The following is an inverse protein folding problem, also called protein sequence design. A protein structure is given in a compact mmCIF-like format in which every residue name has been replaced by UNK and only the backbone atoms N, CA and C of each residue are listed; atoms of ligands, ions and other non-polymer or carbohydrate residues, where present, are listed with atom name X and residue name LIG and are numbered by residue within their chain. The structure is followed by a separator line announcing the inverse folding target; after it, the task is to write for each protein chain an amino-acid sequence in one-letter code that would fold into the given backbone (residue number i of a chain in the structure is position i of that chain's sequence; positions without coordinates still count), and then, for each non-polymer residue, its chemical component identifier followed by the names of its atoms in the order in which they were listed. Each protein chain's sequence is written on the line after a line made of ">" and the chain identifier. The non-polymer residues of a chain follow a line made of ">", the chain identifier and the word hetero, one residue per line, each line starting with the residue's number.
data_IF_081444103240
#
_entry.id   IF_081444103240
#
_cell.length_a   1.000
_cell.length_b   1.000
_cell.length_c   1.000
_cell.angle_alpha   90.00
_cell.angle_beta   90.00
_cell.angle_gamma   90.00
#
_symmetry.space_group_name_H-M   'P 1'
#
loop_
_entity.id
_entity.type
_entity.pdbx_description
1 polymer ?
#
# COMPACT_ATOMS: atom_id res chain seq x y z
N UNK A 1 14.79 -21.50 -22.54
CA UNK A 1 15.54 -20.47 -22.31
C UNK A 1 14.08 -19.02 -21.41
N UNK A 2 13.08 -18.95 -21.81
CA UNK A 2 12.10 -17.90 -21.19
C UNK A 2 12.28 -18.38 -19.54
N UNK A 3 12.05 -19.53 -19.37
CA UNK A 3 11.87 -19.67 -17.79
C UNK A 3 13.09 -19.49 -17.20
N UNK A 4 14.11 -20.00 -17.46
CA UNK A 4 15.69 -20.02 -16.66
C UNK A 4 15.70 -18.19 -16.50
N UNK A 5 15.45 -17.15 -17.69
CA UNK A 5 15.46 -15.49 -17.54
C UNK A 5 14.43 -15.20 -16.55
N UNK A 6 13.13 -16.16 -16.47
CA UNK A 6 12.23 -15.51 -14.94
C UNK A 6 12.52 -15.63 -13.79
N UNK A 7 13.60 -16.82 -13.69
CA UNK A 7 14.22 -17.49 -11.82
C UNK A 7 15.09 -16.30 -12.10
N UNK A 8 16.20 -16.08 -12.61
CA UNK A 8 17.43 -15.33 -13.38
C UNK A 8 17.15 -14.27 -12.15
N UNK A 9 15.73 -13.27 -13.05
CA UNK A 9 15.35 -12.14 -12.80
C UNK A 9 14.43 -11.93 -11.00
N UNK A 10 13.78 -13.39 -10.63
CA UNK A 10 13.11 -13.27 -9.83
C UNK A 10 14.35 -13.28 -8.66
N UNK A 11 15.20 -14.22 -8.58
CA UNK A 11 16.79 -14.34 -8.24
C UNK A 11 17.76 -12.85 -7.49
N UNK A 12 17.59 -12.29 -8.71
CA UNK A 12 17.96 -10.88 -8.15
C UNK A 12 17.59 -9.90 -7.92
N UNK A 13 16.21 -10.42 -8.17
CA UNK A 13 15.40 -8.75 -7.34
C UNK A 13 15.47 -8.66 -5.69
N UNK A 14 15.44 -10.08 -5.74
CA UNK A 14 15.40 -10.63 -4.00
C UNK A 14 16.68 -10.31 -3.30
N UNK A 15 17.63 -10.77 -4.30
CA UNK A 15 18.79 -10.53 -3.34
C UNK A 15 19.71 -8.89 -3.70
N UNK A 16 19.13 -8.31 -4.78
CA UNK A 16 19.34 -6.53 -4.58
C UNK A 16 18.74 -6.27 -3.09
N UNK A 17 17.16 -6.32 -3.19
CA UNK A 17 16.46 -6.14 -2.56
C UNK A 17 16.87 -6.78 -0.81
N UNK A 18 17.49 -7.94 -0.56
CA UNK A 18 17.88 -7.85 0.41
C UNK A 18 19.29 -7.13 0.82
N UNK A 19 20.30 -7.18 0.06
CA UNK A 19 21.41 -6.55 0.40
C UNK A 19 20.88 -5.15 0.77
N UNK A 20 20.28 -4.10 -0.12
CA UNK A 20 19.59 -2.97 0.05
C UNK A 20 19.11 -3.29 2.02
N UNK A 21 18.21 -3.93 2.16
CA UNK A 21 17.80 -4.52 3.37
C UNK A 21 18.75 -4.37 3.95
N UNK A 22 19.54 -5.22 4.42
CA UNK A 22 20.96 -5.30 4.94
C UNK A 22 21.65 -4.20 5.45
N UNK A 23 21.48 -3.17 4.33
CA UNK A 23 22.31 -1.48 4.51
C UNK A 23 21.51 -0.37 5.24
N UNK A 24 20.35 -0.71 4.65
CA UNK A 24 19.82 0.72 5.30
C UNK A 24 19.00 -0.02 6.60
N UNK A 25 18.31 -1.21 6.98
CA UNK A 25 17.87 -1.69 8.41
C UNK A 25 18.42 -2.78 9.34
N UNK A 26 20.08 -2.22 9.57
CA UNK A 26 20.95 -3.39 9.90
C UNK A 26 20.50 -3.64 11.14
N UNK A 27 19.61 -2.73 12.15
CA UNK A 27 19.00 -2.81 13.53
C UNK A 27 17.88 -3.76 13.56
N UNK A 28 17.48 -3.70 12.41
CA UNK A 28 15.82 -4.82 12.10
C UNK A 28 16.62 -5.93 12.01
N UNK A 29 17.54 -6.55 11.09
CA UNK A 29 17.91 -7.25 11.27
C UNK A 29 18.85 -8.47 12.58
N UNK A 30 19.63 -7.17 13.36
CA UNK A 30 20.24 -7.78 14.45
C UNK A 30 19.09 -7.95 15.66
N UNK A 31 17.44 -7.79 15.22
CA UNK A 31 16.43 -8.16 16.34
C UNK A 31 16.60 -9.44 16.84
N UNK A 32 17.63 -10.70 16.60
CA UNK A 32 16.95 -11.83 16.85
C UNK A 32 17.75 -11.72 18.25
N UNK A 33 17.96 -11.06 18.77
CA UNK A 33 17.81 -10.73 20.79
C UNK A 33 17.25 -10.14 21.14
N UNK A 34 15.81 -9.88 20.34
CA UNK A 34 14.63 -9.12 21.18
C UNK A 34 14.97 -7.87 21.38
N UNK A 35 15.95 -7.05 20.30
CA UNK A 35 16.32 -6.08 20.14
C UNK A 35 15.23 -4.77 20.08
N UNK A 36 14.51 -3.60 20.67
CA UNK A 36 13.32 -3.15 20.19
C UNK A 36 14.28 -1.92 19.69
N UNK A 37 14.06 -1.77 18.34
CA UNK A 37 14.60 -0.40 17.33
C UNK A 37 13.62 0.81 18.09
N UNK A 38 12.07 1.19 18.09
CA UNK A 38 11.91 2.10 18.39
C UNK A 38 11.10 1.76 19.69
N UNK A 39 11.65 2.08 21.46
CA UNK A 39 11.25 2.23 22.18
C UNK A 39 10.70 2.96 23.06
N UNK A 40 10.03 4.22 21.98
CA UNK A 40 8.55 5.18 22.26
C UNK A 40 7.53 5.03 21.71
N UNK A 41 6.23 5.64 22.29
CA UNK A 41 5.05 5.88 21.83
C UNK A 41 4.45 5.11 21.12
N UNK A 42 4.16 4.79 19.53
CA UNK A 42 3.31 3.81 19.10
C UNK A 42 4.20 3.12 18.62
N UNK A 43 5.66 3.00 18.45
CA UNK A 43 6.28 1.75 17.90
C UNK A 43 6.45 1.08 19.45
N UNK A 44 6.79 1.21 20.00
CA UNK A 44 6.77 1.03 21.65
C UNK A 44 5.12 -0.08 22.01
N UNK A 45 4.45 0.30 22.07
CA UNK A 45 2.88 0.14 21.80
C UNK A 45 2.33 -1.27 20.68
N UNK A 46 3.42 -0.98 19.52
CA UNK A 46 3.50 -1.73 18.40
C UNK A 46 4.52 -3.09 18.64
N UNK A 47 4.94 -3.23 20.18
CA UNK A 47 5.48 -4.12 20.18
C UNK A 47 4.98 -5.00 21.39
N UNK A 48 4.49 -4.05 22.36
CA UNK A 48 3.70 -4.52 23.12
C UNK A 48 2.31 -5.39 22.74
N UNK A 49 1.71 -4.79 22.55
CA UNK A 49 0.31 -5.16 21.72
C UNK A 49 0.27 -6.48 21.53
N UNK A 50 0.58 -6.97 20.64
CA UNK A 50 0.55 -8.33 19.89
C UNK A 50 1.11 -9.16 21.19
N UNK A 51 2.50 -9.02 21.51
CA UNK A 51 3.19 -9.75 22.68
C UNK A 51 1.87 -9.77 23.79
N UNK A 52 1.55 -9.09 24.80
CA UNK A 52 0.54 -9.00 25.55
C UNK A 52 -0.51 -9.95 24.99
N UNK A 53 -1.11 -9.47 23.85
CA UNK A 53 -2.39 -10.35 23.86
C UNK A 53 -2.20 -11.90 23.38
N UNK A 54 -0.87 -11.99 23.24
CA UNK A 54 -0.42 -13.53 23.08
C UNK A 54 -0.01 -14.08 24.21
N UNK A 55 0.62 -13.60 25.33
CA UNK A 55 0.67 -13.87 26.54
C UNK A 55 -0.31 -14.20 27.73
N UNK A 56 -1.30 -13.04 27.21
CA UNK A 56 -2.21 -12.75 28.67
C UNK A 56 -3.94 -12.69 28.20
N UNK A 57 -4.39 -12.54 27.19
CA UNK A 57 -5.69 -12.69 26.70
C UNK A 57 -6.28 -14.56 26.31
N UNK A 58 -7.05 -14.58 26.60
CA UNK A 58 -7.67 -15.85 26.64
C UNK A 58 -8.68 -16.29 25.21
N UNK A 59 -8.75 -14.97 24.53
CA UNK A 59 -9.48 -15.07 23.18
C UNK A 59 -8.81 -14.74 21.91
N UNK A 60 -9.18 -14.51 20.58
CA UNK A 60 -8.31 -14.31 19.61
C UNK A 60 -8.71 -13.02 19.24
N UNK A 61 -10.13 -12.52 19.56
CA UNK A 61 -10.60 -11.17 19.10
C UNK A 61 -10.80 -9.82 20.90
N UNK A 62 -10.10 -10.57 21.59
CA UNK A 62 -10.91 -9.60 22.89
C UNK A 62 -8.89 -9.16 23.20
N UNK A 63 -8.78 -7.71 23.40
CA UNK A 63 -7.72 -7.21 23.82
C UNK A 63 -7.64 -6.48 25.17
N UNK A 64 -7.01 -7.02 26.19
CA UNK A 64 -7.26 -7.13 27.50
C UNK A 64 -5.93 -5.87 27.65
N UNK A 65 -5.13 -5.39 27.31
CA UNK A 65 -4.25 -4.55 27.20
C UNK A 65 -4.36 -3.42 27.40
N UNK A 66 -5.63 -2.81 26.68
CA UNK A 66 -6.39 -1.54 26.92
C UNK A 66 -7.37 -1.57 27.86
N UNK A 67 -7.52 -0.33 27.79
CA UNK A 67 -9.36 0.25 28.68
C UNK A 67 -9.59 -0.75 30.04
N UNK A 68 -7.83 -0.88 30.55
CA UNK A 68 -8.63 -1.76 31.47
C UNK A 68 -9.88 -1.61 32.84
N UNK A 69 -10.60 -2.68 33.61
CA UNK A 69 -10.43 -3.82 33.31
C UNK A 69 -11.41 -4.29 32.04
N UNK A 70 -12.09 -3.76 31.31
CA UNK A 70 -12.78 -3.91 30.37
C UNK A 70 -12.26 -4.42 28.62
N UNK A 71 -10.98 -3.70 28.55
CA UNK A 71 -10.76 -4.22 27.31
C UNK A 71 -11.07 -3.95 26.43
N UNK A 72 -10.53 -3.86 24.63
CA UNK A 72 -10.88 -3.47 23.42
C UNK A 72 -11.46 -4.78 22.81
N UNK A 73 -11.72 -4.92 21.21
CA UNK A 73 -11.68 -5.43 20.48
C UNK A 73 -9.86 -5.53 19.49
N UNK A 74 -9.61 -6.81 19.45
CA UNK A 74 -7.87 -6.81 19.08
C UNK A 74 -7.77 -5.94 17.87
N UNK A 75 -8.57 -6.13 16.82
CA UNK A 75 -8.66 -4.94 15.28
C UNK A 75 -8.55 -3.71 15.81
N UNK A 76 -9.15 -2.99 16.93
CA UNK A 76 -9.15 -1.54 17.62
C UNK A 76 -8.13 -1.10 18.12
N UNK A 77 -6.94 -2.14 18.92
CA UNK A 77 -6.19 -1.55 19.61
C UNK A 77 -4.59 -1.12 18.63
N UNK A 78 -4.63 -1.76 17.32
CA UNK A 78 -3.12 -1.94 16.69
C UNK A 78 -2.30 -2.74 17.15
N UNK A 79 -2.57 -4.05 17.17
CA UNK A 79 -2.11 -5.52 17.64
C UNK A 79 -1.75 -5.88 16.40
N UNK A 80 -1.39 -5.82 15.20
CA UNK A 80 -1.48 -6.72 14.06
C UNK A 80 -1.78 -8.12 14.10
N UNK A 81 -3.32 -8.34 14.40
CA UNK A 81 -4.13 -9.74 14.51
C UNK A 81 -3.55 -10.72 14.14
N UNK A 82 -2.38 -10.79 12.91
CA UNK A 82 -2.29 -11.68 11.95
C UNK A 82 -0.73 -12.25 12.75
N UNK A 83 0.14 -11.11 13.46
CA UNK A 83 1.13 -11.63 14.33
C UNK A 83 0.59 -11.74 15.84
N UNK A 84 -0.41 -11.44 16.36
CA UNK A 84 -0.82 -11.21 18.07
C UNK A 84 -1.08 -12.85 17.89
N UNK A 85 -2.44 -13.15 17.13
CA UNK A 85 -3.20 -14.39 17.29
C UNK A 85 -1.75 -15.82 17.05
N UNK A 86 -0.87 -15.60 15.83
CA UNK A 86 0.02 -16.74 15.11
C UNK A 86 0.94 -16.69 16.34
N UNK A 87 1.62 -15.76 17.30
CA UNK A 87 1.98 -15.75 18.44
C UNK A 87 1.41 -16.68 19.45
N UNK A 88 0.26 -16.43 20.05
CA UNK A 88 -0.15 -16.95 20.88
C UNK A 88 -0.86 -18.40 20.58
N UNK A 89 -0.62 -18.86 19.27
CA UNK A 89 -1.15 -20.25 18.73
C UNK A 89 0.11 -21.33 18.66
N UNK A 90 1.36 -20.84 18.39
CA UNK A 90 2.43 -21.24 19.27
C UNK A 90 3.38 -21.30 19.65
N UNK A 91 3.76 -20.01 20.39
CA UNK A 91 4.32 -20.00 21.81
C UNK A 91 3.46 -19.56 23.26
N UNK A 92 4.19 -20.38 24.07
CA UNK A 92 3.83 -20.09 25.81
C UNK A 92 4.40 -18.73 25.98
N UNK A 93 3.42 -18.11 26.94
CA UNK A 93 4.45 -16.76 27.82
C UNK A 93 5.43 -16.92 28.83
N UNK A 94 6.25 -16.15 28.79
CA UNK A 94 7.14 -16.03 29.03
C UNK A 94 8.93 -15.50 27.82
N UNK A 95 9.73 -15.47 28.58
CA UNK A 95 11.20 -14.23 27.65
C UNK A 95 10.86 -14.72 26.15
N UNK A 96 10.57 -16.28 25.55
CA UNK A 96 10.57 -16.53 24.46
C UNK A 96 9.96 -16.05 23.41
N UNK A 97 8.61 -15.98 24.39
CA UNK A 97 7.49 -15.31 23.70
C UNK A 97 7.99 -13.64 23.52
N UNK A 98 8.35 -12.89 24.50
CA UNK A 98 8.57 -11.47 24.15
C UNK A 98 9.71 -11.04 22.61
N UNK A 99 10.87 -12.01 23.03
CA UNK A 99 12.31 -12.19 22.10
C UNK A 99 11.54 -12.57 20.11
N UNK A 100 10.60 -13.79 20.30
CA UNK A 100 10.33 -14.03 18.99
C UNK A 100 9.04 -13.15 18.36
N UNK A 101 8.30 -12.68 19.56
CA UNK A 101 7.27 -11.59 18.63
C UNK A 101 7.74 -10.35 18.03
N UNK A 102 9.14 -9.47 19.18
CA UNK A 102 9.48 -8.55 18.65
C UNK A 102 10.36 -8.94 17.17
N UNK A 103 10.98 -10.31 16.89
CA UNK A 103 11.93 -10.67 15.93
C UNK A 103 11.01 -10.36 14.88
N UNK A 104 9.57 -11.19 14.81
CA UNK A 104 8.78 -11.21 13.87
C UNK A 104 8.06 -10.21 13.31
N UNK A 105 8.00 -9.22 14.33
CA UNK A 105 7.44 -7.71 14.12
C UNK A 105 8.23 -6.88 12.85
N UNK A 106 9.66 -7.33 12.93
CA UNK A 106 10.76 -6.47 12.17
C UNK A 106 10.51 -7.56 11.00
N UNK A 107 10.87 -8.83 11.09
CA UNK A 107 10.86 -9.49 9.61
C UNK A 107 9.52 -9.18 8.94
N UNK A 108 8.76 -9.64 9.30
CA UNK A 108 7.14 -9.31 9.00
C UNK A 108 7.09 -8.01 7.97
N UNK A 109 7.74 -6.88 8.12
CA UNK A 109 8.15 -5.51 7.50
C UNK A 109 9.05 -5.55 6.76
N UNK A 110 10.31 -6.43 6.93
CA UNK A 110 11.34 -6.57 6.02
C UNK A 110 11.18 -7.27 4.81
N UNK A 111 10.63 -8.51 4.93
CA UNK A 111 9.51 -9.52 4.12
C UNK A 111 8.32 -9.15 3.52
N UNK A 112 7.71 -8.16 4.06
CA UNK A 112 6.92 -7.08 3.25
C UNK A 112 7.70 -6.23 1.65
N UNK A 113 8.48 -5.93 2.39
CA UNK A 113 9.80 -4.62 1.43
C UNK A 113 10.24 -5.83 0.04
N UNK A 114 10.30 -7.08 0.37
CA UNK A 114 10.98 -8.27 -0.66
C UNK A 114 9.76 -8.36 -1.07
N UNK A 115 8.53 -9.05 -0.69
CA UNK A 115 7.19 -8.93 -1.11
C UNK A 115 6.67 -8.05 -2.61
N UNK A 116 7.22 -6.57 -1.80
CA UNK A 116 6.93 -5.80 -2.88
C UNK A 116 7.50 -5.61 -4.39
N UNK A 117 9.03 -5.73 -3.98
CA UNK A 117 9.56 -5.55 -4.92
C UNK A 117 9.55 -6.85 -6.15
N UNK A 118 9.37 -8.44 -5.25
CA UNK A 118 8.84 -8.87 -6.20
C UNK A 118 7.39 -9.13 -7.05
N UNK A 119 6.51 -8.68 -6.32
CA UNK A 119 5.23 -8.45 -6.95
C UNK A 119 5.31 -7.21 -7.91
N UNK A 120 6.32 -6.11 -7.57
CA UNK A 120 6.61 -5.42 -9.17
C UNK A 120 7.48 -6.08 -9.62
N UNK A 121 8.67 -6.54 -9.74
CA UNK A 121 9.37 -7.18 -10.58
C UNK A 121 8.83 -7.99 -11.71
N UNK A 122 7.34 -8.98 -11.34
CA UNK A 122 6.50 -9.53 -12.13
C UNK A 122 5.44 -8.68 -13.08
N UNK A 123 5.29 -7.60 -12.19
CA UNK A 123 4.10 -6.59 -12.94
C UNK A 123 4.88 -6.19 -13.98
N UNK A 124 5.85 -5.82 -13.62
CA UNK A 124 6.41 -5.07 -15.03
C UNK A 124 7.17 -5.58 -16.05
N UNK A 125 7.62 -7.23 -15.69
CA UNK A 125 7.45 -8.59 -16.77
C UNK A 125 6.55 -8.50 -17.63
N UNK A 126 5.45 -8.39 -16.99
CA UNK A 126 3.64 -8.59 -17.84
C UNK A 126 3.78 -7.76 -18.60
N UNK A 127 4.11 -6.09 -18.00
CA UNK A 127 4.26 -5.09 -18.78
C UNK A 127 4.92 -4.68 -19.78
N UNK A 128 5.96 -6.17 -20.16
CA UNK A 128 7.03 -5.98 -21.30
C UNK A 128 8.24 -5.53 -21.08
N UNK A 129 8.36 -4.97 -19.40
CA UNK A 129 9.62 -4.05 -19.48
C UNK A 129 10.70 -5.90 -18.91
N UNK A 130 11.97 -5.35 -19.44
CA UNK A 130 13.14 -6.39 -19.36
C UNK A 130 13.57 -6.54 -18.41
N UNK A 131 14.30 -7.48 -17.96
CA UNK A 131 14.60 -8.00 -16.49
C UNK A 131 15.26 -7.21 -15.97
N UNK A 132 16.54 -6.74 -16.40
CA UNK A 132 17.28 -5.38 -15.77
C UNK A 132 16.64 -4.44 -14.89
N UNK A 133 15.87 -3.99 -15.87
CA UNK A 133 15.09 -2.63 -15.64
C UNK A 133 14.48 -2.72 -14.56
N UNK A 134 13.46 -4.03 -14.76
CA UNK A 134 12.19 -4.65 -13.86
C UNK A 134 12.86 -4.90 -12.29
N UNK A 135 14.41 -5.29 -12.31
CA UNK A 135 15.20 -5.63 -11.27
C UNK A 135 15.19 -4.03 -10.38
N UNK A 136 16.09 -3.17 -11.13
CA UNK A 136 16.11 -1.84 -10.27
C UNK A 136 14.84 -1.19 -9.92
N UNK A 137 14.01 -1.02 -10.80
CA UNK A 137 12.48 -0.42 -10.63
C UNK A 137 11.54 -0.59 -9.40
N UNK A 138 11.69 -2.05 -9.65
CA UNK A 138 11.12 -3.15 -8.42
C UNK A 138 11.87 -2.50 -7.29
N UNK A 139 12.87 -2.92 -6.89
CA UNK A 139 13.50 -2.71 -5.71
C UNK A 139 13.37 -1.18 -5.38
N UNK A 140 13.83 -0.10 -6.11
CA UNK A 140 14.16 0.88 -5.52
C UNK A 140 12.10 1.46 -5.52
N UNK A 141 10.71 1.23 -5.93
CA UNK A 141 9.57 1.53 -5.56
C UNK A 141 9.46 1.13 -4.34
N UNK A 142 9.87 -0.54 -3.94
CA UNK A 142 9.72 -0.70 -3.05
C UNK A 142 10.47 0.13 -1.49
N UNK A 143 11.68 0.31 -1.54
CA UNK A 143 11.95 1.15 -0.63
C UNK A 143 11.38 2.51 -0.42
N UNK A 144 11.22 3.60 -1.87
CA UNK A 144 10.24 4.93 -1.75
C UNK A 144 8.71 4.64 -1.08
N UNK A 145 8.54 3.65 -1.24
CA UNK A 145 6.82 3.26 -0.71
C UNK A 145 6.74 4.35 0.57
N UNK A 146 5.69 5.07 0.68
CA UNK A 146 5.23 5.57 2.10
C UNK A 146 4.60 5.19 3.12
N UNK A 147 4.58 2.94 2.85
CA UNK A 147 4.55 2.49 3.96
C UNK A 147 6.01 2.23 4.50
N UNK A 148 6.92 2.32 3.83
CA UNK A 148 8.53 2.05 4.82
C UNK A 148 8.50 3.42 5.57
N UNK A 149 8.26 4.53 5.68
CA UNK A 149 8.33 5.60 6.85
C UNK A 149 7.72 4.93 7.99
N UNK A 150 7.00 4.31 8.07
CA UNK A 150 5.46 3.79 9.33
C UNK A 150 6.64 2.68 9.84
N UNK A 151 7.71 2.18 9.00
CA UNK A 151 8.37 1.17 10.16
C UNK A 151 8.92 1.98 11.16
N UNK A 152 9.02 3.20 11.37
CA UNK A 152 9.06 4.27 12.45
C UNK A 152 8.13 3.83 14.02
N UNK A 153 7.31 4.00 13.47
CA UNK A 153 5.87 4.33 14.57
C UNK A 153 4.37 3.20 14.41
N UNK A 154 4.44 2.91 13.11
CA UNK A 154 3.07 1.88 12.93
C UNK A 154 3.41 0.31 12.11
N UNK A 155 3.82 -0.44 12.61
CA UNK A 155 4.29 -1.38 12.40
C UNK A 155 3.24 -2.05 11.44
N UNK A 156 2.43 -1.98 12.17
CA UNK A 156 1.02 -3.47 10.99
C UNK A 156 0.69 -2.31 9.47
N UNK A 157 0.95 -1.03 9.40
CA UNK A 157 0.91 -0.57 8.19
C UNK A 157 2.12 -0.40 7.24
N UNK A 158 3.26 -0.87 7.79
CA UNK A 158 4.36 -1.08 7.57
C UNK A 158 4.77 -2.22 6.56
N UNK A 159 3.80 -2.10 5.51
CA UNK A 159 3.41 -3.37 4.86
C UNK A 159 3.35 -2.85 2.99
N UNK A 160 4.44 -2.60 2.50
CA UNK A 160 4.71 -2.25 1.30
C UNK A 160 4.13 -2.99 0.14
N UNK A 161 4.07 -4.57 0.18
CA UNK A 161 3.86 -5.41 -0.63
C UNK A 161 2.03 -5.52 -0.79
N UNK A 162 1.46 -4.69 -0.12
CA UNK A 162 0.20 -4.85 0.30
C UNK A 162 -0.99 -4.72 -0.92
N UNK A 163 -0.27 -3.09 -1.75
CA UNK A 163 -0.85 -2.72 -2.83
C UNK A 163 0.32 -3.21 -4.11
N UNK A 164 0.91 -3.74 -4.23
CA UNK A 164 2.16 -4.68 -5.39
C UNK A 164 1.03 -5.79 -6.00
N UNK A 165 1.20 -6.52 -4.46
CA UNK A 165 0.67 -8.11 -4.78
C UNK A 165 -1.18 -7.55 -5.52
N UNK A 166 -1.80 -7.21 -5.06
CA UNK A 166 -3.33 -7.06 -5.57
C UNK A 166 -3.20 -6.91 -6.90
N UNK A 167 -2.43 -5.33 -6.93
CA UNK A 167 -1.94 -4.79 -8.44
C UNK A 167 -1.74 -5.94 -9.19
N UNK A 168 -0.67 -6.70 -9.38
CA UNK A 168 -0.51 -7.74 -9.60
C UNK A 168 -1.59 -8.68 -10.43
N UNK A 169 -2.12 -9.30 -8.94
CA UNK A 169 -3.81 -9.86 -9.37
C UNK A 169 -4.49 -9.27 -9.96
N UNK A 170 -4.42 -7.98 -10.21
CA UNK A 170 -6.19 -7.77 -10.88
C UNK A 170 -5.40 -7.28 -12.42
N UNK A 171 -3.87 -7.13 -12.30
CA UNK A 171 -3.45 -7.49 -13.94
C UNK A 171 -4.03 -9.08 -14.99
N UNK A 172 -3.59 -9.92 -13.82
CA UNK A 172 -3.58 -11.37 -14.04
C UNK A 172 -5.30 -11.56 -14.32
N UNK A 173 -6.23 -11.31 -13.34
CA UNK A 173 -7.64 -11.25 -13.52
C UNK A 173 -8.05 -10.62 -15.12
N UNK A 174 -7.25 -9.26 -15.15
CA UNK A 174 -7.88 -8.39 -16.13
C UNK A 174 -7.33 -9.28 -17.74
N UNK A 175 -6.00 -9.86 -17.76
CA UNK A 175 -5.61 -10.75 -18.74
C UNK A 175 -6.68 -12.06 -18.92
N UNK A 176 -6.76 -12.79 -17.63
CA UNK A 176 -7.74 -14.20 -17.71
C UNK A 176 -8.53 -14.21 -16.19
N UNK A 177 -9.91 -14.12 -16.72
CA UNK A 177 -10.95 -13.46 -15.37
C UNK A 177 -11.04 -15.34 -14.82
N UNK A 178 -9.96 -15.59 -13.62
CA UNK A 178 -9.71 -17.18 -13.75
C UNK A 178 -10.28 -16.87 -12.09
N UNK A 179 -10.95 -17.93 -11.66
CA UNK A 179 -11.43 -18.03 -10.08
C UNK A 179 -10.29 -18.24 -9.16
N UNK A 180 -8.95 -19.07 -9.39
CA UNK A 180 -8.15 -19.15 -8.63
C UNK A 180 -7.52 -17.41 -8.35
N UNK A 181 -7.25 -16.64 -9.79
CA UNK A 181 -6.67 -15.40 -9.46
C UNK A 181 -7.47 -14.46 -8.29
N UNK A 182 -9.16 -14.77 -8.18
CA UNK A 182 -9.85 -13.91 -7.89
C UNK A 182 -9.61 -14.29 -6.44
N UNK A 183 -9.67 -15.71 -6.10
CA UNK A 183 -9.48 -16.21 -4.27
C UNK A 183 -8.00 -15.54 -4.22
N UNK A 184 -7.02 -15.44 -5.00
CA UNK A 184 -5.98 -15.08 -4.72
C UNK A 184 -5.88 -13.26 -3.94
N UNK A 185 -6.59 -13.04 -5.03
CA UNK A 185 -6.78 -11.31 -4.76
C UNK A 185 -7.74 -11.80 -3.28
N UNK A 186 -8.62 -11.97 -2.76
CA UNK A 186 -9.57 -12.03 -1.88
C UNK A 186 -8.94 -12.69 -0.75
N UNK A 187 -8.14 -13.77 -0.37
CA UNK A 187 -7.12 -14.26 0.47
C UNK A 187 -5.88 -12.59 0.20
N UNK A 188 -5.25 -11.85 -0.31
CA UNK A 188 -4.81 -11.07 -0.09
C UNK A 188 -5.21 -10.40 0.23
N UNK A 189 -6.25 -9.41 0.20
CA UNK A 189 -6.79 -8.55 1.07
C UNK A 189 -7.03 -8.65 2.33
N UNK A 190 -7.96 -9.90 2.78
CA UNK A 190 -8.03 -10.81 4.21
C UNK A 190 -6.52 -10.52 4.48
N UNK A 191 -5.33 -11.14 4.18
CA UNK A 191 -3.82 -11.13 4.90
C UNK A 191 -3.85 -9.73 5.21
N UNK A 192 -3.62 -9.05 4.63
CA UNK A 192 -3.14 -7.82 4.92
C UNK A 192 -4.10 -6.46 5.86
N UNK A 193 -5.40 -7.33 5.25
CA UNK A 193 -5.93 -6.45 6.79
C UNK A 193 -6.25 -6.61 7.46
N UNK A 194 -5.62 -7.98 7.73
CA UNK A 194 -5.18 -8.38 9.32
C UNK A 194 -3.99 -8.20 10.03
N UNK A 195 -3.17 -7.30 9.22
CA UNK A 195 -1.91 -6.85 9.81
C UNK A 195 -2.39 -5.22 10.29
N UNK A 196 -3.50 -4.32 9.35
CA UNK A 196 -3.96 -3.27 10.04
C UNK A 196 -5.26 -3.08 8.73
N UNK A 197 -6.44 -2.88 9.77
CA UNK A 197 -7.42 -2.94 9.05
C UNK A 197 -7.82 -1.93 7.81
N UNK A 198 -6.78 -0.68 7.38
CA UNK A 198 -7.11 0.43 6.70
C UNK A 198 -6.85 -0.40 5.39
N UNK A 199 -6.07 -1.64 5.43
CA UNK A 199 -5.40 -2.12 4.29
C UNK A 199 -6.71 -2.36 3.59
N UNK A 200 -7.74 -3.05 4.45
CA UNK A 200 -8.92 -3.48 3.86
C UNK A 200 -9.96 -1.99 3.04
N UNK A 201 -9.64 -1.04 3.31
CA UNK A 201 -9.89 -0.12 2.91
C UNK A 201 -9.78 0.35 1.35
N UNK A 202 -8.19 0.36 1.55
CA UNK A 202 -7.35 0.71 0.52
C UNK A 202 -7.47 -0.01 -0.58
N UNK A 203 -7.67 -1.44 -0.29
CA UNK A 203 -7.69 -2.31 -1.42
C UNK A 203 -8.54 -2.82 -2.00
N UNK A 204 -9.69 -2.32 -1.03
CA UNK A 204 -11.32 -2.84 -1.52
C UNK A 204 -11.97 -1.90 -2.27
N UNK A 205 -11.20 -0.41 -2.22
CA UNK A 205 -11.52 0.93 -3.10
C UNK A 205 -11.23 0.54 -4.35
N UNK A 206 -9.23 0.00 -4.36
CA UNK A 206 -8.80 0.14 -5.69
C UNK A 206 -8.96 -0.93 -6.44
N UNK A 207 -9.72 -2.67 -5.77
CA UNK A 207 -10.66 -3.06 -6.79
C UNK A 207 -11.91 -2.98 -6.88
N UNK A 208 -12.72 -2.23 -6.25
CA UNK A 208 -13.82 -1.20 -6.71
C UNK A 208 -13.97 -0.50 -7.91
N UNK A 209 -12.79 0.86 -7.77
CA UNK A 209 -12.56 1.28 -8.85
C UNK A 209 -12.34 0.48 -10.18
N UNK A 210 -11.40 -0.36 -9.82
CA UNK A 210 -11.14 -0.77 -10.74
C UNK A 210 -12.05 -1.84 -11.80
N UNK A 211 -12.76 -2.66 -10.67
CA UNK A 211 -14.08 -3.69 -11.74
C UNK A 211 -14.81 -2.17 -12.25
N UNK A 212 -15.09 -1.28 -11.27
CA UNK A 212 -16.10 -0.11 -12.08
C UNK A 212 -15.68 0.46 -13.83
N UNK A 213 -14.17 0.33 -13.84
CA UNK A 213 -13.44 0.96 -15.25
C UNK A 213 -13.63 -0.36 -15.77
N UNK A 214 -13.66 -1.51 -15.57
CA UNK A 214 -13.96 -2.84 -16.27
C UNK A 214 -15.36 -2.99 -16.75
N UNK A 215 -16.29 -2.41 -16.11
CA UNK A 215 -17.67 -2.72 -16.32
C UNK A 215 -17.66 -1.33 -17.30
N UNK A 216 -17.46 -0.24 -17.17
CA UNK A 216 -17.89 1.23 -18.16
C UNK A 216 -17.21 1.08 -19.41
N UNK A 217 -16.37 0.10 -19.53
CA UNK A 217 -15.30 -0.33 -20.93
C UNK A 217 -16.62 -1.41 -21.37
N UNK A 218 -17.39 -2.03 -20.84
CA UNK A 218 -18.60 -3.16 -21.62
C UNK A 218 -19.53 -2.82 -20.85
N UNK A 219 -20.51 -1.83 -21.07
CA UNK A 219 -22.25 -1.85 -20.26
C UNK A 219 -22.74 -3.22 -21.07
N UNK A 220 -22.75 -4.32 -20.33
CA UNK A 220 -23.56 -5.28 -20.54
C UNK A 220 -23.84 -6.01 -19.42
N UNK A 221 -25.02 -6.67 -19.59
CA UNK A 221 -25.00 -7.71 -18.03
C UNK A 221 -24.55 -8.74 -18.38
N UNK A 222 -24.17 -9.16 -19.04
CA UNK A 222 -22.76 -10.78 -18.87
C UNK A 222 -21.89 -10.10 -18.36
N UNK A 223 -21.09 -8.74 -18.82
CA UNK A 223 -20.15 -8.38 -18.03
C UNK A 223 -20.37 -8.22 -16.62
N UNK A 224 -21.16 -7.47 -16.45
CA UNK A 224 -22.08 -6.87 -15.28
C UNK A 224 -21.89 -8.20 -13.93
N UNK A 225 -22.60 -9.55 -13.83
CA UNK A 225 -22.70 -10.49 -14.03
C UNK A 225 -21.36 -11.47 -13.80
N UNK A 226 -20.62 -11.54 -14.97
CA UNK A 226 -19.14 -11.96 -14.26
C UNK A 226 -18.12 -11.29 -13.49
N UNK A 227 -18.38 -9.70 -13.78
CA UNK A 227 -17.53 -8.53 -12.63
C UNK A 227 -18.26 -9.08 -11.24
N UNK A 228 -19.58 -8.76 -10.86
CA UNK A 228 -19.96 -9.22 -9.56
C UNK A 228 -19.63 -10.25 -9.15
N UNK A 229 -19.72 -11.23 -9.51
CA UNK A 229 -18.96 -12.60 -9.03
C UNK A 229 -17.68 -12.69 -8.79
N UNK A 230 -16.82 -12.32 -9.75
CA UNK A 230 -15.65 -12.25 -9.23
C UNK A 230 -15.61 -10.98 -7.88
N UNK A 231 -15.94 -9.97 -8.12
CA UNK A 231 -15.59 -9.14 -7.12
C UNK A 231 -16.62 -9.67 -5.43
N UNK A 232 -17.17 -10.39 -5.71
CA UNK A 232 -17.83 -10.35 -4.10
C UNK A 232 -16.38 -11.50 -3.92
N UNK A 233 -15.84 -12.47 -4.86
CA UNK A 233 -14.98 -12.93 -4.23
C UNK A 233 -13.83 -12.43 -3.61
N UNK A 234 -13.68 -11.15 -4.24
CA UNK A 234 -12.21 -10.33 -4.05
C UNK A 234 -12.34 -9.17 -2.85
N UNK A 235 -13.29 -8.67 -2.69
CA UNK A 235 -13.40 -7.97 -1.87
C UNK A 235 -14.84 -7.95 -1.40
N UNK A 236 -16.16 -8.65 -1.37
CA UNK A 236 -17.52 -8.49 -0.42
C UNK A 236 -16.88 -9.79 0.28
N UNK A 237 -16.45 -10.83 0.08
CA UNK A 237 -15.87 -12.34 0.68
C UNK A 237 -14.92 -11.83 2.32
N UNK A 238 -13.84 -10.87 1.60
CA UNK A 238 -13.07 -10.53 3.48
C UNK A 238 -13.86 -9.20 3.98
N UNK A 239 -15.10 -8.79 3.43
CA UNK A 239 -15.87 -7.76 4.28
C UNK A 239 -16.31 -8.49 4.91
N UNK A 240 -16.79 -9.77 4.46
CA UNK A 240 -17.92 -10.19 5.40
C UNK A 240 -17.13 -10.97 6.59
N UNK A 241 -15.92 -11.90 6.00
CA UNK A 241 -15.34 -12.19 6.91
C UNK A 241 -14.88 -11.49 8.15
N UNK A 242 -14.43 -10.28 7.72
CA UNK A 242 -13.92 -9.31 9.09
C UNK A 242 -15.32 -8.30 10.05
N UNK A 243 -16.30 -8.17 9.11
CA UNK A 243 -17.52 -7.71 9.72
C UNK A 243 -17.83 -9.02 11.02
N UNK A 244 -17.75 -10.59 10.20
CA UNK A 244 -18.27 -11.44 11.35
C UNK A 244 -17.25 -11.58 12.25
N UNK A 245 -16.42 -11.36 12.01
CA UNK A 245 -15.01 -11.42 13.38
C UNK A 245 -15.24 -10.06 14.37
N UNK A 246 -15.26 -9.00 13.59
CA UNK A 246 -15.38 -7.99 14.26
C UNK A 246 -16.79 -7.90 15.46
N UNK A 247 -17.79 -8.07 14.56
CA UNK A 247 -19.40 -7.93 15.80
C UNK A 247 -19.61 -8.86 16.23
N UNK A 248 -18.50 -10.33 16.06
CA UNK A 248 -18.29 -11.19 16.81
C UNK A 248 -18.05 -11.45 18.16
N UNK A 249 -16.75 -10.39 17.85
CA UNK A 249 -15.90 -10.26 19.07
C UNK A 249 -16.14 -8.76 19.67
N UNK A 250 -16.83 -8.11 19.31
CA UNK A 250 -17.16 -6.69 19.31
C UNK A 250 -18.17 -6.55 20.82
N UNK A 251 -17.57 -5.47 22.23
CA UNK A 251 -18.46 -5.48 23.56
C UNK A 251 -18.91 -3.91 23.46
N UNK A 252 -17.90 -3.43 23.09
CA UNK A 252 -18.12 -1.68 22.93
C UNK A 252 -19.29 -1.15 22.57
N UNK A 253 -20.98 -1.09 23.33
CA UNK A 253 -21.94 -0.67 22.39
C UNK A 253 -21.33 0.86 22.37
N UNK A 254 -20.79 1.93 22.97
CA UNK A 254 -21.04 3.22 22.47
C UNK A 254 -19.26 3.66 21.76
N UNK A 255 -19.34 2.96 20.65
CA UNK A 255 -18.36 3.13 19.94
C UNK A 255 -18.33 4.25 18.65
N UNK A 256 -17.36 5.37 19.12
CA UNK A 256 -18.24 6.60 18.00
C UNK A 256 -17.74 6.21 16.53
N UNK A 257 -19.06 6.61 16.44
CA UNK A 257 -19.25 6.35 14.61
C UNK A 257 -18.74 7.27 14.05
N UNK A 258 -18.12 8.34 14.42
CA UNK A 258 -17.51 9.41 13.77
C UNK A 258 -16.04 9.67 14.38
N UNK A 259 -15.10 8.69 14.39
CA UNK A 259 -14.06 9.60 15.18
C UNK A 259 -13.22 10.85 14.35
N UNK A 260 -12.66 11.22 15.34
CA UNK A 260 -11.81 12.58 15.04
C UNK A 260 -10.64 11.66 14.09
N UNK A 261 -10.10 12.61 13.09
CA UNK A 261 -8.91 12.42 12.03
C UNK A 261 -9.48 12.42 10.92
N UNK A 262 -10.67 11.83 10.42
CA UNK A 262 -10.72 11.32 8.98
C UNK A 262 -10.55 12.57 8.20
N UNK A 263 -10.63 13.55 8.14
CA UNK A 263 -10.11 14.77 7.10
C UNK A 263 -9.17 15.52 7.80
N UNK A 264 -9.00 15.38 9.12
CA UNK A 264 -7.55 16.50 9.91
C UNK A 264 -6.59 15.42 9.07
N UNK A 265 -6.35 14.09 8.82
CA UNK A 265 -4.97 13.61 8.45
C UNK A 265 -5.21 13.09 7.09
N UNK A 266 -5.30 14.46 5.88
CA UNK A 266 -5.61 14.36 4.74
C UNK A 266 -4.52 14.29 4.12
N UNK A 267 -4.03 13.65 2.84
CA UNK A 267 -2.97 14.01 2.22
C UNK A 267 -3.08 15.23 1.49
N UNK A 268 -1.56 15.92 1.15
CA UNK A 268 -1.47 17.50 0.97
C UNK A 268 -1.00 17.44 -0.65
N UNK A 269 -0.90 18.20 -1.25
CA UNK A 269 -0.64 18.37 -2.78
C UNK A 269 0.91 18.51 -2.53
N UNK A 270 1.85 19.22 -1.39
CA UNK A 270 3.06 19.29 -1.52
C UNK A 270 3.52 17.87 -1.14
N UNK A 271 3.28 17.31 0.16
CA UNK A 271 3.99 16.33 0.52
C UNK A 271 3.42 14.75 -0.55
N UNK A 272 2.71 15.01 -1.42
CA UNK A 272 2.35 14.11 -2.66
C UNK A 272 3.74 14.30 -3.87
N UNK A 273 4.22 15.83 -4.29
CA UNK A 273 4.54 16.58 -5.29
C UNK A 273 6.28 16.68 -4.76
N UNK A 274 6.44 17.15 -3.41
CA UNK A 274 7.60 17.81 -2.89
C UNK A 274 7.89 17.49 -1.67
N UNK A 275 8.36 15.76 -1.40
CA UNK A 275 8.44 15.78 0.01
C UNK A 275 10.13 16.67 0.57
N UNK A 276 9.62 17.36 1.09
CA UNK A 276 11.11 18.46 1.82
C UNK A 276 11.65 17.60 2.76
N UNK A 277 11.65 16.71 2.98
CA UNK A 277 12.07 16.24 4.21
C UNK A 277 13.21 15.46 3.08
N UNK A 278 13.71 15.02 1.95
CA UNK A 278 14.15 14.53 1.00
C UNK A 278 15.64 15.60 1.02
N UNK A 279 16.68 15.06 1.40
CA UNK A 279 17.82 15.79 0.66
C UNK A 279 17.90 15.95 -0.74
N UNK A 280 17.08 15.79 -1.72
CA UNK A 280 17.48 16.56 -3.17
C UNK A 280 16.50 17.73 -2.90
N UNK A 281 15.57 17.61 -1.72
CA UNK A 281 14.49 19.01 -1.74
C UNK A 281 15.33 19.86 -0.70
N UNK A 282 16.23 19.93 -0.08
CA UNK A 282 17.01 20.91 1.30
C UNK A 282 17.36 21.88 0.84
N UNK A 283 18.01 21.81 -0.62
CA UNK A 283 17.94 23.22 -1.44
C UNK A 283 17.16 23.87 -1.69
N UNK A 284 16.16 23.81 -1.37
CA UNK A 284 14.05 24.57 -1.87
C UNK A 284 13.39 24.79 -0.81
N UNK A 285 14.41 24.21 0.38
CA UNK A 285 13.64 24.33 1.83
C UNK A 285 13.42 25.50 2.46
N UNK A 286 14.05 26.70 2.31
CA UNK A 286 14.37 27.70 2.20
C UNK A 286 13.00 28.66 1.65
N UNK A 287 12.76 28.23 0.45
CA UNK A 287 11.54 28.87 -0.61
C UNK A 287 10.16 28.04 -0.03
N UNK A 288 10.12 26.66 -0.09
CA UNK A 288 8.94 25.87 0.50
C UNK A 288 8.66 25.74 1.48
N UNK A 289 9.48 26.26 2.56
CA UNK A 289 9.48 25.92 4.36
C UNK A 289 7.36 26.90 4.09
N UNK A 290 7.58 28.36 3.75
CA UNK A 290 6.10 28.42 3.77
C UNK A 290 5.03 28.10 3.48
N UNK A 291 4.67 26.82 2.83
CA UNK A 291 4.13 25.96 2.12
C UNK A 291 3.96 24.88 3.12
N UNK A 292 4.73 24.70 4.17
CA UNK A 292 4.80 23.42 5.30
C UNK A 292 4.17 23.84 6.00
N UNK A 293 3.10 22.68 5.83
CA UNK A 293 1.89 22.21 7.14
C UNK A 293 2.06 20.82 7.23
N UNK A 294 3.16 19.99 7.20
CA UNK A 294 3.11 18.63 7.04
C UNK A 294 3.10 17.40 8.03
N UNK A 295 1.54 17.28 8.59
CA UNK A 295 1.82 15.91 9.67
C UNK A 295 2.54 14.79 8.82
N UNK A 296 3.08 13.67 9.49
CA UNK A 296 3.47 12.70 9.16
C UNK A 296 2.37 11.79 8.26
N UNK A 297 0.90 11.71 8.13
CA UNK A 297 -0.17 11.10 7.55
C UNK A 297 0.19 11.80 6.34
N UNK A 298 0.21 13.04 5.96
CA UNK A 298 0.27 13.64 4.60
C UNK A 298 1.52 13.38 4.18
N UNK A 299 2.73 13.19 4.54
CA UNK A 299 3.70 12.95 3.75
C UNK A 299 4.03 11.15 2.58
N UNK A 300 3.68 11.62 1.87
CA UNK A 300 3.03 10.28 0.82
C UNK A 300 4.24 10.59 -0.52
N UNK A 301 5.08 10.98 -0.84
CA UNK A 301 5.71 11.68 -1.99
C UNK A 301 6.08 10.26 -2.67
N UNK A 302 5.92 10.58 -4.79
CA UNK A 302 5.26 9.56 -5.31
C UNK A 302 7.14 9.53 -5.82
N UNK A 303 7.78 10.71 -5.73
CA UNK A 303 8.83 10.29 -6.29
C UNK A 303 8.97 11.42 -7.60
N UNK A 304 10.26 11.69 -8.28
CA UNK A 304 10.50 12.33 -9.44
C UNK A 304 9.87 12.08 -10.78
N UNK A 305 10.23 10.86 -10.60
CA UNK A 305 9.77 10.27 -11.90
C UNK A 305 8.24 9.67 -12.44
N UNK A 306 7.50 9.52 -10.94
CA UNK A 306 5.57 9.58 -11.06
C UNK A 306 5.79 10.65 -11.38
N UNK A 307 6.12 11.89 -10.26
CA UNK A 307 5.24 13.28 -10.53
C UNK A 307 5.87 13.80 -11.93
N UNK A 308 6.95 13.48 -12.43
CA UNK A 308 6.95 14.08 -14.18
C UNK A 308 6.03 13.55 -15.13
N UNK A 309 6.12 12.02 -15.13
CA UNK A 309 5.30 11.44 -15.41
C UNK A 309 3.42 11.38 -15.68
N UNK A 310 2.89 11.94 -14.21
CA UNK A 310 1.20 12.43 -13.83
C UNK A 310 1.38 13.54 -14.72
N UNK A 311 2.16 14.67 -14.49
CA UNK A 311 2.33 15.78 -15.51
C UNK A 311 2.10 15.86 -16.77
N UNK A 312 3.12 14.82 -17.14
CA UNK A 312 3.16 14.61 -18.62
C UNK A 312 1.98 14.73 -19.00
N UNK A 313 1.13 13.43 -18.62
CA UNK A 313 -0.20 12.54 -18.84
C UNK A 313 -1.21 13.43 -18.48
N UNK A 314 -1.31 14.28 -17.75
CA UNK A 314 -2.44 14.98 -17.07
C UNK A 314 -2.37 16.42 -18.03
N UNK A 315 -1.35 16.97 -18.77
CA UNK A 315 -1.01 17.82 -19.76
C UNK A 315 -1.83 17.59 -21.33
N UNK A 316 -1.41 15.97 -21.68
CA UNK A 316 -1.86 15.23 -22.82
C UNK A 316 -3.31 15.25 -22.60
N UNK A 317 -3.74 14.62 -21.84
CA UNK A 317 -5.44 14.90 -21.67
C UNK A 317 -5.39 16.23 -21.84
N UNK A 318 -5.22 17.57 -21.47
CA UNK A 318 -5.57 18.71 -21.71
C UNK A 318 -5.89 19.16 -23.41
N UNK A 319 -4.42 18.64 -23.79
CA UNK A 319 -3.76 19.17 -25.24
C UNK A 319 -4.50 18.40 -25.94
N UNK A 320 -4.92 17.11 -25.78
CA UNK A 320 -5.11 16.20 -26.92
C UNK A 320 -7.14 16.34 -26.77
N UNK A 321 -7.49 16.99 -26.16
CA UNK A 321 -9.18 17.11 -25.56
C UNK A 321 -9.90 15.65 -26.39
N UNK A 322 -9.80 14.79 -25.68
CA UNK A 322 -9.83 13.27 -25.87
C UNK A 322 -10.16 13.04 -27.40
N UNK A 323 -9.27 13.24 -28.40
CA UNK A 323 -9.03 12.83 -29.67
C UNK A 323 -8.02 11.36 -29.93
N UNK A 324 -7.41 11.38 -28.75
CA UNK A 324 -6.46 10.16 -28.73
C UNK A 324 -6.38 9.41 -27.16
N UNK A 325 -5.92 8.12 -27.47
CA UNK A 325 -5.94 7.43 -26.04
C UNK A 325 -4.95 7.86 -25.18
N UNK A 326 -5.48 7.88 -23.89
CA UNK A 326 -4.07 8.33 -22.86
C UNK A 326 -2.96 7.54 -22.94
N UNK A 327 -3.22 6.53 -22.90
CA UNK A 327 -1.86 5.26 -23.09
C UNK A 327 -1.97 4.80 -24.21
N UNK A 328 -0.70 5.52 -25.28
CA UNK A 328 -0.81 4.81 -26.88
C UNK A 328 -0.92 3.41 -26.87
N UNK A 329 -1.52 3.13 -28.12
CA UNK A 329 -1.99 1.32 -28.46
C UNK A 329 -1.07 0.13 -29.23
N UNK A 330 0.29 1.28 -28.81
CA UNK A 330 1.53 0.12 -28.84
C UNK A 330 2.17 -0.17 -27.50
N UNK A 331 1.24 -0.04 -26.53
CA UNK A 331 1.83 -0.34 -25.23
C UNK A 331 1.12 -1.33 -24.65
N UNK A 332 1.47 -2.46 -24.47
CA UNK A 332 0.69 -3.73 -24.04
C UNK A 332 0.33 -3.22 -22.62
N UNK A 333 -1.11 -3.70 -22.50
CA UNK A 333 -2.13 -3.86 -21.41
C UNK A 333 -2.14 -2.74 -21.44
N UNK A 334 -2.54 -1.54 -22.36
CA UNK A 334 -2.58 -0.24 -22.14
C UNK A 334 -4.04 0.36 -21.39
N UNK A 335 -4.94 -0.63 -21.45
CA UNK A 335 -6.24 -0.50 -20.80
C UNK A 335 -6.33 -0.50 -19.37
N UNK A 336 -5.19 -1.62 -18.96
CA UNK A 336 -5.44 -1.91 -17.70
C UNK A 336 -3.97 -0.30 -17.12
N UNK A 337 -3.09 0.24 -17.77
CA UNK A 337 -2.64 1.49 -17.10
C UNK A 337 -3.41 2.09 -17.18
N UNK A 338 -3.72 2.17 -17.83
CA UNK A 338 -5.40 3.89 -18.17
C UNK A 338 -6.18 3.51 -16.70
N UNK A 339 -6.75 2.49 -16.32
CA UNK A 339 -7.00 1.89 -15.44
C UNK A 339 -6.45 2.20 -14.02
N UNK A 340 -5.29 1.68 -14.12
CA UNK A 340 -4.49 2.51 -12.61
C UNK A 340 -4.37 3.31 -12.65
N UNK A 341 -4.35 4.73 -13.99
CA UNK A 341 -4.46 5.69 -13.98
C UNK A 341 -5.46 6.32 -13.59
N UNK A 342 -6.23 6.03 -13.93
CA UNK A 342 -7.92 6.78 -13.12
C UNK A 342 -7.78 6.28 -11.82
N UNK A 343 -7.87 4.87 -11.52
CA UNK A 343 -8.14 4.56 -10.54
C UNK A 343 -7.30 5.12 -8.98
N UNK A 344 -5.89 4.84 -9.25
CA UNK A 344 -5.19 6.48 -8.46
C UNK A 344 -5.45 7.67 -8.28
N UNK A 345 -5.50 7.94 -9.36
CA UNK A 345 -5.90 9.58 -9.36
C UNK A 345 -7.62 10.30 -8.37
N UNK A 346 -8.50 9.02 -8.92
CA UNK A 346 -9.82 8.85 -8.24
C UNK A 346 -8.88 9.48 -6.72
N UNK A 347 -8.39 8.06 -6.22
CA UNK A 347 -7.65 7.87 -4.74
C UNK A 347 -7.42 9.35 -4.31
N UNK A 348 -6.46 9.97 -4.94
CA UNK A 348 -5.70 10.46 -4.99
C UNK A 348 -6.86 11.88 -4.54
N UNK A 349 -7.73 12.49 -5.25
CA UNK A 349 -8.21 13.39 -5.15
C UNK A 349 -8.83 13.15 -3.90
N UNK A 350 -9.64 12.01 -3.67
CA UNK A 350 -10.53 11.54 -2.29
C UNK A 350 -9.25 11.50 -0.88
N UNK A 351 -8.08 11.09 -0.88
CA UNK A 351 -7.17 11.79 -0.16
C UNK A 351 -6.68 12.77 0.64
N UNK A 352 -7.16 13.79 -0.73
CA UNK A 352 -7.17 15.20 -0.33
C UNK A 352 -7.88 15.68 0.53
N UNK A 353 -9.10 14.55 0.54
CA UNK A 353 -10.40 15.14 1.29
C UNK A 353 -11.71 15.81 0.41
N UNK A 354 -11.44 15.27 -0.70
CA UNK A 354 -12.78 15.67 -1.78
C UNK A 354 -13.54 14.58 -2.09
N UNK A 355 -14.99 15.09 -1.68
CA UNK A 355 -15.48 16.11 -1.62
C UNK A 355 -15.49 17.29 -0.63
N UNK A 356 -15.48 16.64 0.66
CA UNK A 356 -15.66 16.84 2.52
C UNK A 356 -15.12 18.00 2.81
N UNK A 357 -13.70 18.58 2.36
CA UNK A 357 -13.47 20.02 2.26
C UNK A 357 -13.94 21.01 2.04
N UNK A 358 -15.19 20.75 0.34
CA UNK A 358 -15.68 22.14 0.29
C UNK A 358 -16.93 22.47 1.12
N UNK A 359 -17.10 24.02 1.82
CA UNK A 359 -17.82 24.25 2.45
C UNK A 359 -19.31 23.65 2.07
N UNK A 360 -20.08 23.25 3.21
CA UNK A 360 -21.64 22.34 2.84
C UNK A 360 -21.43 21.15 2.96
N UNK A 361 -20.60 20.26 2.34
CA UNK A 361 -20.18 19.02 1.58
C UNK A 361 -19.72 18.19 3.17
N UNK A 362 -18.98 18.81 3.56
CA UNK A 362 -18.91 18.06 5.00
C UNK A 362 -20.36 16.99 5.82
N UNK A 363 -21.44 17.63 4.99
CA UNK A 363 -22.42 16.93 5.55
C UNK A 363 -22.77 15.40 4.90
N UNK A 364 -22.14 15.36 3.90
CA UNK A 364 -21.73 13.86 2.95
C UNK A 364 -21.32 12.64 4.01
N UNK A 365 -20.42 13.54 4.82
CA UNK A 365 -19.61 12.65 5.96
C UNK A 365 -20.46 11.23 6.47
N UNK A 366 -21.91 11.95 6.87
CA UNK A 366 -22.93 11.23 7.30
C UNK A 366 -23.18 10.01 6.63
N UNK A 367 -23.19 9.70 5.26
CA UNK A 367 -23.26 8.75 4.51
C UNK A 367 -22.05 7.50 4.16
N UNK A 368 -20.83 7.39 4.75
CA UNK A 368 -19.59 7.34 4.67
C UNK A 368 -19.83 5.99 5.30
N UNK A 369 -20.76 5.64 6.14
CA UNK A 369 -20.94 4.97 7.71
C UNK A 369 -19.27 4.35 7.72
N UNK A 370 -19.08 3.34 7.73
CA UNK A 370 -18.02 2.55 8.33
C UNK A 370 -16.63 2.64 7.72
N UNK A 371 -17.11 3.81 6.31
CA UNK A 371 -15.86 4.47 5.87
C UNK A 371 -15.00 5.48 7.00
N UNK A 372 -15.68 5.95 8.05
CA UNK A 372 -15.28 7.05 8.90
C UNK A 372 -14.38 6.55 9.53
N UNK A 373 -14.33 5.40 9.85
CA UNK A 373 -13.38 3.84 10.62
C UNK A 373 -11.79 4.48 10.54
N UNK A 374 -11.78 4.81 8.68
CA UNK A 374 -10.36 4.72 8.79
C UNK A 374 -10.10 6.36 8.89
N UNK A 375 -9.34 6.50 10.01
CA UNK A 375 -9.09 8.08 10.49
C UNK A 375 -7.92 8.93 9.54
N UNK A 376 -7.15 7.99 8.85
CA UNK A 376 -5.93 8.91 8.08
C UNK A 376 -6.81 8.72 6.50
N UNK A 377 -7.06 9.38 6.20
CA UNK A 377 -7.76 9.54 4.66
C UNK A 377 -6.15 9.77 3.76
N UNK A 378 -5.65 10.39 4.47
CA UNK A 378 -4.22 10.42 3.51
C UNK A 378 -3.56 9.15 2.97
N UNK A 379 -3.83 8.37 3.68
CA UNK A 379 -3.42 6.82 3.17
C UNK A 379 -3.60 5.82 2.01
N UNK A 380 -5.22 6.69 1.61
CA UNK A 380 -5.70 6.28 0.15
C UNK A 380 -4.87 6.92 -1.00
N UNK A 381 -3.86 7.92 -0.53
CA UNK A 381 -3.08 7.90 -1.90
C UNK A 381 -1.44 7.06 -1.96
N UNK A 382 -1.77 6.02 -1.29
CA UNK A 382 -0.73 5.38 -1.72
C UNK A 382 -1.22 4.15 -2.88
N UNK A 383 -2.22 4.04 -3.05
CA UNK A 383 -2.94 3.52 -4.62
C UNK A 383 -2.38 4.57 -5.34
N UNK A 384 -1.96 5.65 -5.31
CA UNK A 384 -1.99 7.06 -6.47
C UNK A 384 -0.02 7.00 -6.61
N UNK A 385 0.41 6.15 -5.31
CA UNK A 385 1.88 5.94 -5.11
C UNK A 385 2.64 5.11 -6.29
N UNK A 386 1.61 4.15 -5.90
CA UNK A 386 2.18 2.64 -6.80
C UNK A 386 1.67 3.05 -8.26
N UNK A 387 0.27 3.32 -9.13
CA UNK A 387 -0.26 3.54 -10.17
C UNK A 387 0.30 4.63 -10.68
N UNK A 388 0.81 5.35 -10.70
CA UNK A 388 1.63 6.17 -11.04
C UNK A 388 2.86 6.28 -11.15
N UNK A 389 3.62 5.58 -10.39
CA UNK A 389 4.88 4.88 -11.00
C UNK A 389 4.97 4.20 -11.72
N UNK A 390 3.86 2.91 -11.72
CA UNK A 390 3.51 1.61 -12.63
C UNK A 390 3.94 2.53 -14.11
N UNK A 391 2.75 3.71 -14.27
CA UNK A 391 2.23 3.75 -15.50
C UNK A 391 3.62 4.49 -15.78
N UNK A 392 4.30 5.52 -15.23
CA UNK A 392 4.92 6.06 -15.79
C UNK A 392 6.16 5.66 -16.17
N UNK A 393 6.60 5.01 -15.08
CA UNK A 393 8.08 3.49 -15.77
C UNK A 393 7.72 2.85 -16.87
N UNK A 394 6.47 2.27 -16.74
CA UNK A 394 5.86 1.83 -18.10
C UNK A 394 5.91 2.05 -19.50
N UNK A 395 5.22 3.62 -19.12
CA UNK A 395 5.46 4.57 -20.71
C UNK A 395 7.05 4.81 -20.92
N UNK A 396 7.40 5.28 -20.21
CA UNK A 396 8.62 5.69 -20.30
C UNK A 396 9.67 4.54 -21.12
N UNK A 397 9.67 3.50 -20.51
CA UNK A 397 10.30 2.29 -21.42
C UNK A 397 9.66 2.29 -23.00
N UNK A 398 8.26 1.97 -22.95
CA UNK A 398 7.93 1.83 -24.36
C UNK A 398 8.24 3.37 -25.21
N UNK A 399 8.05 4.19 -24.40
CA UNK A 399 8.23 5.47 -25.32
C UNK A 399 9.96 5.82 -25.88
N UNK A 400 10.38 5.56 -24.38
CA UNK A 400 12.33 6.01 -25.10
C UNK A 400 13.11 4.86 -24.45
N UNK A 401 12.86 3.82 -24.94
CA UNK A 401 14.06 2.70 -25.02
C UNK A 401 15.11 2.54 -26.22
N UNK A 402 14.36 3.33 -27.21
CA UNK A 402 16.25 3.53 -27.23
C UNK A 402 16.53 4.19 -27.43
N UNK A 403 16.58 5.24 -26.55
CA UNK A 403 17.52 6.13 -25.94
C UNK A 403 18.78 5.49 -24.78
N UNK A 404 19.55 4.90 -24.86
CA UNK A 404 20.19 4.22 -24.50
C UNK A 404 20.66 4.43 -22.43
N UNK A 405 20.26 5.79 -22.65
CA UNK A 405 21.46 6.41 -21.47
C UNK A 405 19.72 6.87 -20.70
N UNK A 406 18.55 6.65 -21.03
CA UNK A 406 17.67 7.36 -20.46
C UNK A 406 17.10 6.54 -19.27
N UNK A 407 16.92 5.01 -19.45
CA UNK A 407 16.70 4.11 -18.98
C UNK A 407 17.14 4.11 -17.43
N UNK A 408 18.79 3.71 -17.90
CA UNK A 408 19.76 3.95 -16.42
C UNK A 408 19.60 4.82 -15.62
N UNK A 409 19.38 5.99 -16.10
CA UNK A 409 19.31 7.46 -15.54
C UNK A 409 18.14 7.57 -14.54
N UNK A 410 16.61 6.74 -15.19
CA UNK A 410 15.30 6.91 -14.32
C UNK A 410 15.55 5.82 -13.23
N UNK A 411 16.21 4.98 -13.43
CA UNK A 411 16.50 3.88 -12.48
C UNK A 411 17.81 4.12 -11.33
N UNK A 412 18.49 5.16 -11.96
CA UNK A 412 19.67 5.53 -11.11
C UNK A 412 18.88 6.90 -10.33
N UNK A 413 18.05 7.67 -10.81
CA UNK A 413 17.19 8.37 -10.02
C UNK A 413 16.44 8.20 -8.91
N UNK A 414 15.68 6.84 -9.36
CA UNK A 414 14.62 6.61 -8.54
C UNK A 414 15.42 5.48 -6.72
N UNK A 415 16.68 4.92 -7.04
CA UNK A 415 17.35 4.39 -6.26
C UNK A 415 18.19 4.96 -5.47
N UNK A 416 18.64 6.83 -5.86
CA UNK A 416 19.09 7.85 -5.32
C UNK A 416 17.74 8.48 -4.15
N UNK A 417 16.73 8.25 -4.70
CA UNK A 417 15.68 8.84 -3.89
C UNK A 417 15.22 7.66 -3.11
N UNK A 418 15.16 6.32 -2.71
CA UNK A 418 14.61 5.11 -2.36
C UNK A 418 15.95 5.40 -1.14
N UNK A 419 16.77 5.42 -1.69
CA UNK A 419 18.18 5.84 -0.99
C UNK A 419 18.53 6.70 0.51
N UNK A 420 18.09 7.40 0.23
CA UNK A 420 17.87 8.90 0.83
C UNK A 420 16.81 9.42 1.45
N UNK A 421 15.41 8.55 1.33
CA UNK A 421 14.41 8.24 2.03
C UNK A 421 13.95 8.37 3.24
#
# INVERSE_FOLDING_TARGET
>A
MMLSQKIAGILAVLLLTGVLIALQFPDFLASRKGMVVEPYGDGFKAYMSPIYHAGYDSTLSHFGGMHYPYGDHLVMSDPQPILANGLKLFFEPGDQLVRIGITWTHYLMLLSIMGSALFLFLLFRELGLPSWYSVWIAAGLSFLAPMVARMAYHFGLAQPAAVPVVLYLLLRFHQNRRWATSLAAGLSVLLFSLFHLHYFGLLAMAISLFFLLEFLRDISWRNLASLAGHYGVQAMLPLVFLLAWLYGGERVADRSAQPWGFIHYRAKLDGIFASLDQPHFRFADHWLTPFRSLDGEAMNYIGLVAAGGFFVLLWRIVRMRAKAPLIPDTIPNRVFLTHLFWAGSILLVFSLGFPFIIPGMERLLKYLGPLQQFRALGRFSWLFFFTSNIVAFAWAWHTWSNKKWVMPVLALVLILEAFFF
#
